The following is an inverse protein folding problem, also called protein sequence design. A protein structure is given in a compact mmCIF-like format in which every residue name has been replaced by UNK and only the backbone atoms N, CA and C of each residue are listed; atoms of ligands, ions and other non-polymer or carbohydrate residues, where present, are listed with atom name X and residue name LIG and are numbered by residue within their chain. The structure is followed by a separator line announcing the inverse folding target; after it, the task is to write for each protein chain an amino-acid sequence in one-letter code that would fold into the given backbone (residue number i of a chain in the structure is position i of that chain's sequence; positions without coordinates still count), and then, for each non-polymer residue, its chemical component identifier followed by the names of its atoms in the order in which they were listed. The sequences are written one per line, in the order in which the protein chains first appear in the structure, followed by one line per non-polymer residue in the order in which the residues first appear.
data_IF_945932130969
#
_entry.id   IF_945932130969
#
_cell.length_a   1.000
_cell.length_b   1.000
_cell.length_c   1.000
_cell.angle_alpha   90.00
_cell.angle_beta   90.00
_cell.angle_gamma   90.00
#
_symmetry.space_group_name_H-M   'P 1'
#
loop_
_entity.id
_entity.type
_entity.pdbx_description
1 polymer ?
#
# COMPACT_ATOMS: atom_id res chain seq x y z
N UNK A 1 -21.57 17.69 -15.82
CA UNK A 1 -20.70 17.89 -14.10
C UNK A 1 -20.56 16.24 -13.29
N UNK A 2 -19.18 16.24 -13.57
CA UNK A 2 -19.31 15.28 -12.76
C UNK A 2 -19.37 15.98 -11.15
N UNK A 3 -19.81 14.99 -10.28
CA UNK A 3 -19.77 15.21 -9.08
C UNK A 3 -18.33 14.23 -8.38
N UNK A 4 -17.74 15.34 -7.92
CA UNK A 4 -16.62 15.22 -7.24
C UNK A 4 -17.06 14.38 -5.87
N UNK A 5 -16.99 13.22 -5.90
CA UNK A 5 -16.91 12.84 -4.18
C UNK A 5 -15.68 13.28 -3.55
N UNK A 6 -16.11 13.84 -2.59
CA UNK A 6 -15.23 14.29 -1.55
C UNK A 6 -15.23 13.08 -0.10
N UNK A 7 -13.96 12.65 -0.10
CA UNK A 7 -14.01 11.80 1.44
C UNK A 7 -12.92 12.44 2.41
N UNK A 8 -13.03 12.54 3.40
CA UNK A 8 -12.66 13.38 4.78
C UNK A 8 -11.47 12.31 4.64
N UNK A 9 -10.32 12.62 4.75
CA UNK A 9 -8.98 12.27 5.15
C UNK A 9 -8.95 11.97 6.46
N UNK A 10 -9.11 10.48 6.54
CA UNK A 10 -8.27 9.71 7.75
C UNK A 10 -7.15 9.02 8.04
N UNK A 11 -6.09 8.94 6.73
CA UNK A 11 -5.00 8.61 6.80
C UNK A 11 -3.95 9.86 6.56
N UNK A 12 -3.01 10.54 7.80
CA UNK A 12 -2.28 11.36 6.74
C UNK A 12 -0.70 10.75 6.28
N UNK A 13 -0.49 9.44 6.08
CA UNK A 13 1.03 9.12 5.67
C UNK A 13 0.57 7.33 5.49
N UNK A 14 0.40 6.86 4.08
CA UNK A 14 -0.28 6.06 3.93
C UNK A 14 0.69 5.08 2.60
N UNK A 15 0.82 4.07 2.23
CA UNK A 15 1.71 3.16 1.53
C UNK A 15 0.34 2.60 0.76
N UNK A 16 0.35 2.11 -0.72
CA UNK A 16 0.00 1.52 -1.12
C UNK A 16 0.43 0.28 -1.79
N UNK A 17 0.77 -0.89 -1.81
CA UNK A 17 1.17 -2.18 -2.22
C UNK A 17 0.23 -3.32 -3.39
N UNK A 18 1.07 -3.26 -4.46
CA UNK A 18 0.68 -3.96 -5.45
C UNK A 18 1.22 -5.37 -5.33
N UNK A 19 0.82 -6.53 -4.84
CA UNK A 19 1.45 -7.93 -4.65
C UNK A 19 1.34 -8.57 -5.62
N UNK A 20 2.51 -8.92 -6.64
CA UNK A 20 2.71 -10.24 -7.61
C UNK A 20 3.40 -11.16 -6.66
N UNK A 21 3.65 -12.35 -8.00
CA UNK A 21 4.27 -13.30 -7.43
C UNK A 21 5.41 -13.04 -7.27
N UNK A 22 6.45 -12.35 -7.77
CA UNK A 22 7.45 -12.01 -7.98
C UNK A 22 8.18 -10.72 -7.51
N UNK A 23 7.36 -10.01 -7.16
CA UNK A 23 7.77 -8.31 -7.06
C UNK A 23 6.37 -7.97 -6.39
N UNK A 24 6.95 -6.63 -5.77
CA UNK A 24 5.47 -5.55 -4.97
C UNK A 24 6.13 -4.73 -5.50
N UNK A 25 4.81 -3.82 -6.16
CA UNK A 25 4.93 -2.49 -6.40
C UNK A 25 4.88 -1.57 -5.28
N UNK A 26 5.68 -0.58 -4.31
CA UNK A 26 4.77 0.34 -3.31
C UNK A 26 5.36 1.28 -3.32
N UNK A 27 3.74 2.27 -3.08
CA UNK A 27 3.97 3.74 -3.58
C UNK A 27 3.32 4.38 -1.97
N UNK A 28 4.11 5.12 -1.55
CA UNK A 28 4.23 6.20 -0.70
C UNK A 28 3.54 7.25 -1.18
N UNK A 29 2.64 7.83 -0.30
CA UNK A 29 2.30 9.44 0.31
C UNK A 29 1.57 9.69 1.42
N UNK A 30 1.39 10.82 1.35
CA UNK A 30 0.81 11.57 2.50
C UNK A 30 1.51 12.96 2.98
N UNK A 31 0.85 13.65 3.99
CA UNK A 31 1.57 15.06 4.56
C UNK A 31 3.13 15.11 4.74
N UNK A 32 3.60 15.76 4.15
CA UNK A 32 4.75 16.16 4.10
C UNK A 32 6.23 15.25 3.38
N UNK A 33 5.42 14.15 2.60
CA UNK A 33 5.49 13.29 1.88
C UNK A 33 5.69 13.71 0.43
N UNK A 34 6.97 13.71 -0.31
CA UNK A 34 6.94 13.49 -1.61
C UNK A 34 6.37 12.10 -2.17
N UNK A 35 5.35 11.66 -3.30
CA UNK A 35 5.18 10.30 -4.01
C UNK A 35 6.06 10.19 -4.09
N UNK A 36 6.25 8.64 -3.82
CA UNK A 36 7.36 7.99 -4.37
C UNK A 36 7.10 6.73 -4.30
N UNK A 37 7.39 5.94 -5.85
CA UNK A 37 7.27 4.41 -6.12
C UNK A 37 8.50 3.72 -5.70
N UNK A 38 8.36 2.39 -5.44
CA UNK A 38 10.15 1.66 -5.30
C UNK A 38 9.00 0.02 -5.57
N UNK A 39 10.09 -0.32 -6.10
CA UNK A 39 10.09 -2.25 -6.41
C UNK A 39 10.87 -3.01 -5.18
N UNK A 40 9.84 -3.99 -5.00
CA UNK A 40 10.96 -4.85 -3.58
C UNK A 40 10.54 -5.89 -4.64
N UNK A 41 11.60 -7.15 -3.96
CA UNK A 41 11.57 -8.40 -4.13
C UNK A 41 10.22 -9.15 -3.10
N UNK A 42 10.02 -10.29 -3.00
CA UNK A 42 9.09 -11.07 -2.74
C UNK A 42 9.84 -11.88 -1.23
N UNK A 43 11.33 -12.30 -1.36
CA UNK A 43 12.00 -12.67 -0.45
C UNK A 43 12.13 -12.09 0.74
N UNK A 44 12.08 -12.64 2.52
CA UNK A 44 12.41 -12.24 3.28
C UNK A 44 13.46 -10.93 4.09
N UNK A 45 14.28 -10.75 2.67
CA UNK A 45 15.18 -9.94 2.83
C UNK A 45 14.61 -8.50 2.44
N UNK A 46 13.81 -8.77 1.45
CA UNK A 46 13.55 -7.21 0.45
C UNK A 46 12.45 -7.31 0.70
N UNK A 47 11.77 -8.07 1.96
CA UNK A 47 10.56 -7.82 2.71
C UNK A 47 10.89 -6.95 3.76
N UNK A 48 12.06 -6.95 4.52
CA UNK A 48 12.47 -6.13 5.31
C UNK A 48 12.91 -4.89 5.33
N UNK A 49 13.79 -4.93 4.11
CA UNK A 49 13.76 -3.94 3.01
C UNK A 49 12.74 -2.55 2.83
N UNK A 50 11.71 -3.47 2.58
CA UNK A 50 10.44 -2.67 2.15
C UNK A 50 9.83 -1.85 3.51
N UNK A 51 9.54 -2.50 4.54
CA UNK A 51 9.41 -2.16 5.99
C UNK A 51 10.53 -1.26 6.56
N UNK A 52 11.79 -1.52 6.61
CA UNK A 52 12.33 -0.42 6.93
C UNK A 52 12.22 0.83 6.36
N UNK A 53 12.30 0.99 4.87
CA UNK A 53 11.82 1.73 4.24
C UNK A 53 10.74 2.74 4.83
N UNK A 54 9.50 1.93 4.78
CA UNK A 54 8.08 2.88 5.50
C UNK A 54 8.25 3.06 6.79
N UNK A 55 8.96 2.73 7.34
CA UNK A 55 9.67 3.55 8.58
C UNK A 55 10.16 4.66 8.88
N UNK A 56 11.21 4.42 7.89
CA UNK A 56 11.83 5.54 8.05
C UNK A 56 11.20 6.89 7.06
N UNK A 57 10.08 6.52 6.37
CA UNK A 57 9.32 7.61 5.92
C UNK A 57 8.11 8.21 6.92
N UNK A 58 7.89 7.39 7.63
CA UNK A 58 6.54 7.59 9.18
C UNK A 58 5.69 7.23 8.39
N UNK A 59 5.75 5.94 7.75
CA UNK A 59 4.11 5.09 7.17
C UNK A 59 3.42 4.89 8.30
N UNK A 60 2.08 5.08 8.26
CA UNK A 60 1.46 4.38 9.22
C UNK A 60 0.23 3.53 9.04
N UNK A 61 -0.14 3.46 7.92
CA UNK A 61 -1.10 2.30 7.18
C UNK A 61 -0.70 1.93 5.92
N UNK A 62 -0.98 0.53 5.98
CA UNK A 62 -0.13 0.10 4.08
C UNK A 62 -1.23 -0.52 4.25
N UNK A 63 -2.32 -0.80 2.90
CA UNK A 63 -3.05 -1.04 1.59
C UNK A 63 -2.11 -1.79 0.84
N UNK A 64 -2.65 -3.38 0.80
CA UNK A 64 -2.34 -3.80 -0.06
C UNK A 64 -3.34 -4.86 -0.94
N UNK A 65 -3.23 -4.71 -2.51
CA UNK A 65 -3.75 -5.20 -3.20
C UNK A 65 -3.16 -6.68 -3.83
N UNK A 66 -4.09 -7.92 -3.70
CA UNK A 66 -3.95 -9.14 -4.19
C UNK A 66 -4.55 -9.87 -4.66
N UNK A 67 -4.70 -10.20 -5.69
CA UNK A 67 -5.05 -11.25 -6.72
C UNK A 67 -5.14 -12.77 -5.99
N UNK A 68 -4.28 -13.16 -5.17
CA UNK A 68 -4.12 -14.40 -4.41
C UNK A 68 -3.40 -14.65 -2.81
N UNK A 69 -2.35 -15.53 -2.94
CA UNK A 69 -1.95 -15.94 -1.56
C UNK A 69 -1.08 -15.06 -1.17
N UNK A 70 -0.48 -14.14 -1.88
CA UNK A 70 0.96 -13.71 -2.36
C UNK A 70 1.10 -12.45 -0.63
N UNK A 71 -0.06 -11.98 -0.83
CA UNK A 71 0.17 -11.06 0.41
C UNK A 71 0.26 -11.46 1.68
N UNK A 72 0.11 -12.52 2.59
CA UNK A 72 0.71 -13.53 3.78
C UNK A 72 1.77 -13.37 3.63
N UNK A 73 3.15 -13.82 2.99
CA UNK A 73 4.31 -13.56 3.92
C UNK A 73 4.33 -11.79 3.65
N UNK A 74 4.45 -11.04 3.06
CA UNK A 74 4.24 -9.54 3.35
C UNK A 74 3.49 -9.02 4.66
N UNK A 75 2.58 -9.72 4.79
CA UNK A 75 1.53 -8.80 6.13
C UNK A 75 2.19 -9.21 7.16
N UNK A 76 2.95 -10.95 6.99
CA UNK A 76 3.79 -11.38 8.27
C UNK A 76 4.70 -10.44 8.53
N UNK A 77 5.50 -9.75 7.81
CA UNK A 77 6.52 -9.29 8.33
C UNK A 77 6.32 -7.58 8.56
N UNK A 78 5.03 -7.04 8.63
CA UNK A 78 4.54 -5.89 8.42
C UNK A 78 3.73 -5.24 9.56
N UNK A 79 3.03 -6.42 10.02
CA UNK A 79 1.65 -6.12 11.23
C UNK A 79 2.64 -5.92 12.26
N UNK A 80 4.16 -6.76 12.57
CA UNK A 80 4.69 -6.71 14.47
C UNK A 80 5.40 -5.03 13.88
N UNK A 81 5.60 -4.63 12.91
CA UNK A 81 6.06 -2.97 13.17
C UNK A 81 5.24 -2.17 13.64
N UNK A 82 4.65 -2.36 14.03
CA UNK A 82 2.93 -1.03 14.63
C UNK A 82 2.86 -0.22 13.37
N UNK A 83 2.92 -0.91 12.33
CA UNK A 83 2.15 -0.31 10.98
C UNK A 83 0.59 -1.02 11.20
N UNK A 84 -0.20 -0.54 10.70
CA UNK A 84 -1.87 -0.70 10.21
C UNK A 84 -1.73 -1.11 9.10
N UNK A 85 -2.06 -2.76 9.07
CA UNK A 85 -2.06 -3.02 7.46
C UNK A 85 -3.23 -3.75 7.02
N UNK A 86 -4.01 -3.47 6.24
CA UNK A 86 -5.00 -3.60 5.43
C UNK A 86 -5.09 -4.41 3.73
N UNK A 87 -5.23 -5.71 4.12
CA UNK A 87 -5.63 -6.48 3.00
C UNK A 87 -6.90 -5.81 2.41
N UNK A 88 -6.99 -5.22 1.06
CA UNK A 88 -7.75 -4.88 0.36
C UNK A 88 -8.17 -5.76 -1.03
N UNK A 89 -9.59 -6.21 -1.60
CA UNK A 89 -9.82 -6.96 -2.30
C UNK A 89 -9.93 -5.97 -3.39
N UNK A 90 -8.76 -6.00 -4.57
CA UNK A 90 -9.04 -5.77 -5.90
C UNK A 90 -9.83 -5.13 -6.72
N UNK A 91 -10.97 -6.22 -6.47
CA UNK A 91 -12.25 -6.04 -7.10
C UNK A 91 -13.07 -5.02 -6.73
N UNK A 92 -13.05 -4.52 -5.09
CA UNK A 92 -13.55 -3.55 -4.54
C UNK A 92 -12.87 -1.80 -4.69
N UNK A 93 -11.80 -2.04 -5.05
CA UNK A 93 -10.79 -0.74 -5.13
C UNK A 93 -11.75 -0.16 -6.61
N UNK A 94 -11.74 -1.23 -7.75
CA UNK A 94 -12.21 -0.73 -9.06
C UNK A 94 -13.81 -0.11 -9.14
N UNK A 95 -14.47 -0.44 -8.13
CA UNK A 95 -15.55 0.55 -7.78
C UNK A 95 -15.95 1.90 -7.37
N UNK A 96 -14.48 2.15 -6.37
CA UNK A 96 -14.51 3.22 -5.65
C UNK A 96 -14.52 4.81 -7.04
N UNK A 97 -15.89 5.54 -6.68
CA UNK A 97 -15.97 6.72 -7.59
C UNK A 97 -15.12 7.65 -8.07
N UNK A 98 -14.61 7.93 -8.74
CA UNK A 98 -13.52 9.49 -8.73
C UNK A 98 -12.29 8.95 -8.88
N UNK A 99 -11.59 7.68 -9.00
CA UNK A 99 -10.28 7.56 -9.14
C UNK A 99 -9.51 6.22 -10.20
N UNK A 100 -10.52 6.40 -11.30
CA UNK A 100 -10.15 5.53 -12.57
C UNK A 100 -10.46 6.35 -14.07
N UNK A 101 -9.75 6.85 -14.42
CA UNK A 101 -9.66 7.29 -16.39
C UNK A 101 -9.31 5.95 -16.64
N UNK A 102 -9.47 5.08 -17.62
CA UNK A 102 -8.80 3.88 -17.95
C UNK A 102 -7.70 4.78 -18.94
#
# INVERSE_FOLDING_TARGET
MESQVSFNQVVSRGCGIDVHKKMLVATISGEGLNTETREFGTVTRSLTELKDWLLENRVTHVVMESTGVYWKPVYHVLEPSGLTVWIVNARHVKNVPGHKTD
#
